data_IF_870271808076
#
_entry.id   IF_870271808076
#
_cell.length_a   1.000
_cell.length_b   1.000
_cell.length_c   1.000
_cell.angle_alpha   90.00
_cell.angle_beta   90.00
_cell.angle_gamma   90.00
#
_symmetry.space_group_name_H-M   'P 1'
#
loop_
_entity.id
_entity.type
_entity.pdbx_description
1 polymer ?
#
# COMPACT_ATOMS: atom_id res chain seq x y z
N UNK A 1 20.77 -7.82 -0.51
CA UNK A 1 19.60 -7.13 -0.55
C UNK A 1 19.99 -5.84 0.49
N UNK A 2 19.59 -4.77 -0.29
CA UNK A 2 19.85 -3.05 0.05
C UNK A 2 18.82 -2.69 1.29
N UNK A 3 19.02 -1.95 1.99
CA UNK A 3 17.96 -1.41 2.71
C UNK A 3 16.96 -0.41 1.95
N UNK A 4 17.61 -0.02 0.91
CA UNK A 4 16.87 0.80 -0.06
C UNK A 4 15.83 0.17 -0.97
N UNK A 5 16.30 -1.59 -1.00
CA UNK A 5 15.13 -2.05 -1.53
C UNK A 5 14.00 -2.47 -0.92
N UNK A 6 14.38 -2.73 0.50
CA UNK A 6 13.62 -2.93 1.31
C UNK A 6 12.42 -2.01 1.47
N UNK A 7 12.85 -0.80 1.55
CA UNK A 7 12.24 0.37 1.33
C UNK A 7 11.21 0.55 0.66
N UNK A 8 11.60 0.70 -0.50
CA UNK A 8 10.38 -0.16 -1.97
C UNK A 8 9.58 -0.62 -2.01
N UNK A 9 10.07 -1.90 -1.41
CA UNK A 9 8.89 -2.65 -1.25
C UNK A 9 8.02 -2.76 -0.51
N UNK A 10 8.27 -2.02 1.05
CA UNK A 10 7.59 -2.19 1.57
C UNK A 10 6.09 -0.95 1.33
N UNK A 11 7.14 0.05 0.78
CA UNK A 11 6.17 1.29 0.32
C UNK A 11 5.17 0.92 -0.65
N UNK A 12 5.71 -0.30 -1.49
CA UNK A 12 4.95 -0.98 -2.90
C UNK A 12 3.16 -1.56 -1.98
N UNK A 13 3.91 -2.59 -1.35
CA UNK A 13 3.09 -3.30 -0.88
C UNK A 13 1.49 -2.35 0.11
N UNK A 14 2.62 -1.44 0.74
CA UNK A 14 1.71 -0.33 1.83
C UNK A 14 0.61 0.19 0.41
N UNK A 15 1.00 1.09 -0.32
CA UNK A 15 0.34 1.52 -1.00
C UNK A 15 -0.69 0.32 -1.87
N UNK A 16 -0.41 -0.22 -2.34
CA UNK A 16 -1.06 -1.67 -3.02
C UNK A 16 -2.07 -1.80 -1.81
N UNK A 17 -1.68 -2.11 -0.73
CA UNK A 17 -3.11 -2.55 0.23
C UNK A 17 -4.09 -1.56 0.45
N UNK A 18 -3.45 -0.07 0.68
CA UNK A 18 -4.52 1.15 0.41
C UNK A 18 -5.45 0.74 -0.87
N UNK A 19 -4.72 0.94 -2.01
CA UNK A 19 -6.05 1.13 -2.68
C UNK A 19 -6.73 -0.10 -2.92
N UNK A 20 -6.84 -0.89 -2.41
CA UNK A 20 -7.35 -2.50 -2.62
C UNK A 20 -7.89 -2.19 -1.51
N UNK A 21 -7.86 -1.61 -0.43
CA UNK A 21 -8.64 -1.08 0.93
C UNK A 21 -9.90 0.02 0.27
N UNK A 22 -9.51 0.69 -0.47
CA UNK A 22 -10.30 2.19 -0.88
C UNK A 22 -11.55 1.27 -2.33
N UNK A 23 -10.96 0.43 -2.89
CA UNK A 23 -11.71 -0.24 -4.03
C UNK A 23 -12.80 -0.99 -3.18
N UNK A 24 -12.27 -1.98 -2.05
CA UNK A 24 -13.72 -2.60 -1.29
C UNK A 24 -14.16 -1.64 -0.61
N UNK A 25 -13.85 -0.96 0.23
CA UNK A 25 -14.74 -0.28 1.23
C UNK A 25 -14.23 1.36 0.82
N UNK A 26 -15.06 1.70 -0.31
CA UNK A 26 -14.99 3.02 -0.43
C UNK A 26 -16.10 3.90 0.55
N UNK A 27 -16.62 3.30 0.75
CA UNK A 27 -17.70 3.89 1.67
C UNK A 27 -16.79 4.96 3.29
N UNK A 28 -15.91 4.29 3.61
CA UNK A 28 -15.02 4.34 4.54
C UNK A 28 -14.51 5.78 4.62
N UNK A 29 -14.09 6.06 3.46
CA UNK A 29 -13.26 7.32 3.23
C UNK A 29 -14.07 8.61 2.89
N UNK A 30 -15.50 8.03 2.86
CA UNK A 30 -16.41 9.56 2.67
C UNK A 30 -16.73 10.29 3.75
#
# INVERSE_FOLDING_TARGET
>A
MSVMEWVGLVLSVAIGIYLVAALLYPEKFQ
#
